data_IF_418690287815
#
_entry.id   IF_418690287815
#
_cell.length_a   1.000
_cell.length_b   1.000
_cell.length_c   1.000
_cell.angle_alpha   90.00
_cell.angle_beta   90.00
_cell.angle_gamma   90.00
#
_symmetry.space_group_name_H-M   'P 1'
#
loop_
_entity.id
_entity.type
_entity.pdbx_description
1 polymer ?
#
# COMPACT_ATOMS: atom_id res chain seq x y z
N UNK A 1 13.47 38.40 24.08
CA UNK A 1 13.49 37.43 23.21
C UNK A 1 12.99 36.08 24.69
N UNK A 2 12.16 35.89 24.62
CA UNK A 2 11.53 35.06 25.86
C UNK A 2 11.44 33.53 25.99
N UNK A 3 11.79 33.57 27.02
CA UNK A 3 12.44 32.02 27.12
C UNK A 3 12.11 30.68 26.31
N UNK A 4 10.39 31.26 26.87
CA UNK A 4 9.73 30.68 25.68
C UNK A 4 9.67 30.25 24.21
N UNK A 5 10.27 31.09 23.14
CA UNK A 5 10.68 30.82 22.37
C UNK A 5 11.65 30.01 21.87
N UNK A 6 12.63 30.04 22.74
CA UNK A 6 13.39 28.83 22.57
C UNK A 6 13.37 27.79 22.50
N UNK A 7 12.70 27.61 23.86
CA UNK A 7 11.72 25.99 23.89
C UNK A 7 11.24 25.46 23.32
N UNK A 8 10.20 26.24 22.38
CA UNK A 8 9.07 25.79 21.04
C UNK A 8 10.48 25.45 19.85
N UNK A 9 11.20 26.27 19.33
CA UNK A 9 12.18 25.68 18.54
C UNK A 9 12.89 25.01 18.69
N UNK A 10 12.83 24.08 19.89
CA UNK A 10 13.73 22.90 20.06
C UNK A 10 12.92 21.75 20.22
N UNK A 11 11.23 21.75 20.21
CA UNK A 11 10.61 20.79 19.95
C UNK A 11 10.02 21.08 18.38
N UNK A 12 10.29 22.09 17.61
CA UNK A 12 10.47 21.58 16.22
C UNK A 12 11.47 21.27 15.75
N UNK A 13 12.81 20.92 16.22
CA UNK A 13 13.55 20.28 15.68
C UNK A 13 13.53 18.54 16.33
N UNK A 14 12.94 18.38 17.30
CA UNK A 14 12.71 17.19 17.49
C UNK A 14 11.46 16.48 17.28
N UNK A 15 10.44 17.24 16.36
CA UNK A 15 9.70 16.68 15.77
C UNK A 15 10.26 16.35 14.34
N UNK A 16 10.95 17.59 13.58
CA UNK A 16 11.74 16.78 12.37
C UNK A 16 12.78 15.88 12.17
N UNK A 17 13.28 15.75 13.98
CA UNK A 17 14.20 14.58 14.21
C UNK A 17 13.36 13.03 13.57
N UNK A 18 12.09 13.07 14.50
CA UNK A 18 11.33 11.71 14.13
C UNK A 18 10.70 11.66 12.91
N UNK A 19 10.89 12.50 12.27
CA UNK A 19 10.66 12.09 10.72
C UNK A 19 11.57 11.65 9.82
N UNK A 20 12.61 12.33 9.78
CA UNK A 20 13.67 12.51 9.01
C UNK A 20 14.48 11.11 9.32
N UNK A 21 14.25 10.60 10.73
CA UNK A 21 15.49 10.00 11.21
C UNK A 21 15.11 8.22 11.03
N UNK A 22 13.80 8.02 11.61
CA UNK A 22 13.39 6.79 10.91
C UNK A 22 13.43 6.40 9.48
N UNK A 23 12.23 7.16 8.82
CA UNK A 23 12.31 6.88 7.11
C UNK A 23 13.50 7.19 6.39
N UNK A 24 14.17 8.02 6.93
CA UNK A 24 15.68 7.96 5.92
C UNK A 24 16.39 6.89 6.22
N UNK A 25 16.46 6.53 7.64
CA UNK A 25 16.89 5.05 8.12
C UNK A 25 16.53 3.57 7.36
N UNK A 26 15.31 3.68 6.91
CA UNK A 26 14.67 2.74 6.09
C UNK A 26 14.70 2.52 4.83
N UNK A 27 14.92 3.79 4.34
CA UNK A 27 15.30 4.14 2.71
C UNK A 27 16.83 3.31 2.89
N UNK A 28 17.67 4.36 3.21
CA UNK A 28 18.96 3.36 3.12
C UNK A 28 18.94 1.77 3.78
N UNK A 29 18.23 1.49 4.56
CA UNK A 29 18.69 0.19 5.03
C UNK A 29 17.52 -0.88 3.94
N UNK A 30 17.00 -0.53 3.12
CA UNK A 30 16.10 -1.35 1.87
C UNK A 30 16.65 -2.73 1.58
N UNK A 31 18.07 -2.59 1.77
CA UNK A 31 18.67 -4.12 1.30
C UNK A 31 18.65 -5.01 2.36
N UNK A 32 18.26 -4.57 3.93
CA UNK A 32 18.75 -5.67 4.45
C UNK A 32 17.38 -6.49 5.42
N UNK A 33 17.33 -7.76 5.83
CA UNK A 33 16.32 -8.12 6.04
C UNK A 33 15.22 -7.68 6.88
N UNK A 34 13.78 -7.64 6.96
CA UNK A 34 13.18 -6.56 7.59
C UNK A 34 13.47 -6.54 9.35
N UNK A 35 13.41 -7.87 9.85
CA UNK A 35 13.45 -7.98 11.11
C UNK A 35 14.89 -7.20 11.57
N UNK A 36 15.84 -7.26 10.94
CA UNK A 36 16.98 -6.56 11.29
C UNK A 36 17.26 -4.77 11.00
N UNK A 37 16.26 -4.91 9.67
CA UNK A 37 16.14 -3.18 9.50
C UNK A 37 15.47 -2.38 10.51
N UNK A 38 14.40 -2.97 11.21
CA UNK A 38 13.50 -1.88 12.10
C UNK A 38 14.22 -1.93 12.83
N UNK A 39 14.98 -3.01 13.80
CA UNK A 39 16.25 -2.96 15.13
C UNK A 39 17.05 -1.68 14.81
N UNK A 40 17.32 -2.12 13.47
CA UNK A 40 18.79 -0.86 13.60
C UNK A 40 18.18 0.41 13.02
N UNK A 41 16.91 1.09 12.24
CA UNK A 41 16.00 2.12 12.21
C UNK A 41 15.64 2.72 13.81
N UNK A 42 14.94 1.95 14.77
CA UNK A 42 14.49 2.31 15.96
C UNK A 42 16.58 2.88 16.82
N UNK A 43 17.23 2.08 16.36
CA UNK A 43 18.57 2.01 17.09
C UNK A 43 19.26 3.81 16.62
N UNK A 44 18.94 3.87 15.46
CA UNK A 44 19.37 5.19 15.17
C UNK A 44 19.11 6.07 15.23
N UNK A 45 17.37 6.13 15.54
CA UNK A 45 16.46 6.97 16.38
C UNK A 45 16.66 7.20 17.70
N UNK A 46 17.13 6.20 18.39
CA UNK A 46 17.15 6.67 20.28
C UNK A 46 18.70 7.60 20.14
N UNK A 47 19.44 6.94 19.01
CA UNK A 47 21.37 7.07 19.30
C UNK A 47 21.01 8.91 18.73
N UNK A 48 20.06 9.36 17.67
CA UNK A 48 20.08 10.56 17.44
C UNK A 48 19.41 11.57 18.30
N UNK A 49 17.93 11.15 19.26
CA UNK A 49 17.48 11.71 20.09
C UNK A 49 18.16 12.02 20.86
N UNK A 50 19.16 10.83 21.19
CA UNK A 50 19.65 10.83 22.73
C UNK A 50 21.01 12.17 22.41
N UNK A 51 21.54 12.03 21.02
CA UNK A 51 22.14 13.23 20.69
C UNK A 51 22.01 14.04 20.86
N UNK A 52 20.66 14.64 20.56
CA UNK A 52 19.92 15.89 20.26
C UNK A 52 19.65 16.83 22.11
N UNK A 53 19.42 15.08 22.57
CA UNK A 53 19.10 16.32 24.05
C UNK A 53 20.08 16.28 24.58
N UNK A 54 21.26 15.78 24.23
CA UNK A 54 22.78 16.35 24.71
C UNK A 54 23.45 17.91 24.19
N UNK A 55 22.90 18.04 22.55
CA UNK A 55 23.32 19.13 21.84
C UNK A 55 22.41 20.29 22.54
N UNK A 56 21.24 19.89 23.28
CA UNK A 56 20.33 21.06 23.72
C UNK A 56 20.61 21.93 24.79
N UNK A 57 21.45 21.33 25.39
CA UNK A 57 22.58 20.94 26.62
C UNK A 57 20.94 21.87 28.00
N UNK A 58 19.79 21.15 27.64
CA UNK A 58 19.07 20.83 28.62
C UNK A 58 18.93 19.48 29.22
N UNK A 59 19.17 19.21 30.45
CA UNK A 59 19.72 17.99 31.06
C UNK A 59 17.83 17.17 31.95
N UNK A 60 17.06 18.53 31.86
CA UNK A 60 15.88 18.22 32.63
C UNK A 60 15.09 16.86 31.91
N UNK A 61 14.82 16.21 32.72
CA UNK A 61 14.00 14.85 32.81
C UNK A 61 12.33 15.44 31.97
N UNK A 62 11.55 16.14 32.60
CA UNK A 62 10.61 16.57 32.11
C UNK A 62 10.82 17.18 30.52
N UNK A 63 12.01 17.84 30.49
CA UNK A 63 12.52 17.99 28.59
C UNK A 63 12.58 16.55 27.98
N UNK A 64 12.92 15.58 28.42
CA UNK A 64 13.51 15.12 27.49
C UNK A 64 12.46 13.95 26.90
N UNK A 65 11.44 13.70 28.16
CA UNK A 65 10.64 13.17 28.29
C UNK A 65 9.22 13.75 27.00
N UNK A 66 8.80 14.77 27.42
CA UNK A 66 8.61 15.73 26.14
C UNK A 66 9.07 16.10 24.92
N UNK A 67 10.08 15.87 24.58
CA UNK A 67 10.75 15.62 23.16
C UNK A 67 11.04 14.09 22.36
N UNK A 68 11.01 13.31 23.44
CA UNK A 68 10.73 12.22 23.38
C UNK A 68 9.06 12.14 22.59
N UNK A 69 8.20 12.14 23.35
CA UNK A 69 6.66 12.32 23.03
C UNK A 69 6.35 13.30 21.85
N UNK A 70 6.79 14.40 21.48
CA UNK A 70 6.87 15.22 20.03
C UNK A 70 7.66 13.98 19.34
N UNK A 71 8.58 13.88 19.26
CA UNK A 71 9.37 13.14 18.01
C UNK A 71 8.15 11.31 17.62
N UNK A 72 7.89 11.00 19.11
CA UNK A 72 7.79 9.66 19.12
C UNK A 72 6.34 9.69 18.21
N UNK A 73 5.24 10.65 18.47
CA UNK A 73 3.75 11.08 18.28
C UNK A 73 4.25 11.58 16.54
N UNK A 74 5.04 12.57 15.93
CA UNK A 74 5.10 12.75 14.71
C UNK A 74 5.22 11.27 13.96
N UNK A 75 6.07 10.70 13.84
CA UNK A 75 6.53 9.40 13.81
C UNK A 75 5.38 8.24 13.59
N UNK A 76 4.28 8.27 14.82
CA UNK A 76 3.34 7.51 14.84
C UNK A 76 2.24 8.08 13.45
N UNK A 77 2.18 9.46 13.72
CA UNK A 77 1.37 9.95 12.48
C UNK A 77 1.92 9.76 10.98
N UNK A 78 2.60 9.72 10.78
CA UNK A 78 3.69 9.68 9.17
C UNK A 78 3.35 7.76 9.29
N UNK A 79 3.74 6.89 10.11
CA UNK A 79 4.08 5.75 9.88
C UNK A 79 2.16 5.48 9.54
N UNK A 80 0.42 5.90 10.46
CA UNK A 80 -0.43 5.47 9.61
C UNK A 80 -0.69 6.44 8.55
N UNK A 81 -0.18 7.54 8.60
CA UNK A 81 -0.30 7.99 7.12
C UNK A 81 -0.11 7.16 5.61
N UNK A 82 1.32 6.95 6.00
CA UNK A 82 1.98 5.43 5.40
C UNK A 82 1.18 3.72 5.14
N UNK A 83 0.69 3.44 6.75
CA UNK A 83 -0.40 2.26 6.07
C UNK A 83 -1.70 2.55 5.61
N UNK A 84 -2.26 3.63 5.82
CA UNK A 84 -3.71 4.27 5.36
C UNK A 84 -3.29 4.13 3.89
N UNK A 85 -2.26 4.63 3.07
CA UNK A 85 -1.76 5.26 2.12
C UNK A 85 -1.70 3.62 1.04
N UNK A 86 -0.77 2.64 1.80
CA UNK A 86 -0.38 1.18 1.46
C UNK A 86 -2.08 -0.05 1.46
N UNK A 87 -2.47 0.81 2.41
CA UNK A 87 -4.00 -0.17 2.38
C UNK A 87 -4.94 -0.03 0.88
N UNK A 88 -4.65 1.41 0.96
CA UNK A 88 -5.74 2.01 0.00
C UNK A 88 -4.89 1.59 -1.68
N UNK A 89 -3.96 1.62 -1.48
CA UNK A 89 -3.06 1.07 -2.69
C UNK A 89 -3.43 -0.60 -2.65
N UNK A 90 -3.33 -1.49 -1.95
CA UNK A 90 -3.86 -2.82 -2.00
C UNK A 90 -5.30 -3.39 -1.90
N UNK A 91 -6.29 -1.95 -1.73
CA UNK A 91 -7.89 -2.63 -1.66
C UNK A 91 -8.27 -2.32 -3.15
N UNK A 92 -7.62 -0.78 -3.47
CA UNK A 92 -7.77 -0.58 -5.11
C UNK A 92 -6.92 -1.21 -6.50
N UNK A 93 -6.05 -2.29 -5.90
CA UNK A 93 -5.10 -2.93 -6.82
C UNK A 93 -5.54 -4.11 -7.77
N UNK A 94 -6.66 -3.89 -8.62
CA UNK A 94 -7.40 -4.90 -8.95
C UNK A 94 -7.36 -5.09 -10.58
N UNK A 95 -7.11 -6.19 -10.88
CA UNK A 95 -6.63 -6.88 -11.68
C UNK A 95 -7.78 -7.79 -12.30
N UNK A 96 -7.94 -7.90 -13.82
CA UNK A 96 -8.84 -8.99 -14.81
C UNK A 96 -7.79 -9.58 -15.85
N UNK A 97 -7.92 -10.56 -16.08
CA UNK A 97 -7.06 -10.73 -17.25
C UNK A 97 -7.92 -12.18 -18.06
N UNK A 98 -8.31 -12.09 -19.30
CA UNK A 98 -8.58 -13.11 -20.08
C UNK A 98 -7.38 -14.24 -21.26
N UNK A 99 -7.41 -14.87 -20.58
CA UNK A 99 -6.36 -15.88 -21.43
C UNK A 99 -7.24 -16.55 -22.36
N UNK A 100 -6.97 -16.31 -23.69
CA UNK A 100 -7.58 -17.26 -24.70
C UNK A 100 -6.87 -18.69 -24.91
N UNK A 101 -7.51 -19.53 -25.02
CA UNK A 101 -7.71 -21.09 -24.75
C UNK A 101 -7.76 -21.70 -26.15
N UNK A 102 -6.41 -22.46 -26.88
CA UNK A 102 -6.86 -23.24 -27.59
C UNK A 102 -7.37 -24.19 -27.64
N UNK A 103 -8.29 -24.61 -26.29
CA UNK A 103 -8.82 -25.92 -26.69
C UNK A 103 -10.39 -25.40 -26.20
N UNK A 104 -10.81 -26.26 -26.40
CA UNK A 104 -12.35 -26.38 -25.44
C UNK A 104 -12.43 -26.92 -24.25
N UNK A 105 -13.00 -26.26 -23.20
CA UNK A 105 -12.60 -26.90 -21.77
C UNK A 105 -13.92 -27.46 -21.66
N UNK A 106 -13.84 -28.49 -20.44
CA UNK A 106 -14.83 -29.59 -20.20
C UNK A 106 -15.69 -28.49 -19.79
N UNK A 107 -16.31 -27.55 -19.01
CA UNK A 107 -17.27 -26.63 -18.32
C UNK A 107 -16.84 -25.59 -18.64
N UNK A 108 -17.77 -24.60 -19.03
CA UNK A 108 -17.73 -23.25 -19.36
C UNK A 108 -18.87 -22.78 -19.52
N UNK A 109 -18.78 -21.54 -19.16
CA UNK A 109 -20.39 -20.30 -18.91
C UNK A 109 -20.29 -19.85 -20.46
N UNK A 110 -21.11 -19.82 -20.95
CA UNK A 110 -21.87 -19.10 -22.29
C UNK A 110 -21.96 -17.41 -22.06
N UNK A 111 -21.19 -16.29 -22.19
CA UNK A 111 -21.25 -15.38 -21.96
C UNK A 111 -21.91 -14.50 -23.35
N UNK A 112 -23.33 -13.47 -24.05
CA UNK A 112 -23.34 -13.36 -25.21
C UNK A 112 -22.76 -11.63 -24.64
N UNK A 113 -22.26 -11.05 -26.00
CA UNK A 113 -22.35 -9.68 -26.56
C UNK A 113 -23.45 -8.65 -26.17
N UNK A 114 -24.58 -8.99 -25.72
CA UNK A 114 -25.14 -8.27 -24.94
C UNK A 114 -25.12 -8.14 -23.49
N UNK A 115 -24.59 -9.64 -22.38
CA UNK A 115 -24.20 -9.73 -21.22
C UNK A 115 -22.23 -8.59 -21.29
N UNK A 116 -21.66 -9.06 -21.93
CA UNK A 116 -20.34 -8.52 -21.95
C UNK A 116 -20.58 -7.39 -22.19
N UNK A 117 -21.12 -6.67 -22.98
CA UNK A 117 -21.53 -5.05 -22.85
C UNK A 117 -22.17 -4.55 -21.53
N UNK A 118 -22.89 -5.27 -20.47
CA UNK A 118 -23.03 -4.96 -19.31
C UNK A 118 -21.23 -4.87 -18.37
N UNK A 119 -20.43 -5.61 -18.76
CA UNK A 119 -19.42 -5.68 -17.63
C UNK A 119 -17.78 -5.34 -18.86
N UNK A 120 -17.76 -3.87 -18.58
CA UNK A 120 -16.58 -3.26 -19.60
C UNK A 120 -15.11 -3.92 -19.45
N UNK A 121 -15.13 -4.05 -17.81
CA UNK A 121 -13.69 -4.79 -17.45
C UNK A 121 -13.56 -5.58 -18.42
N UNK A 122 -14.34 -6.68 -18.02
CA UNK A 122 -14.30 -8.35 -18.70
C UNK A 122 -13.94 -8.18 -20.26
N UNK A 123 -14.91 -7.46 -21.41
CA UNK A 123 -14.60 -7.09 -22.52
C UNK A 123 -13.10 -6.64 -22.43
N UNK A 124 -12.68 -5.57 -21.67
CA UNK A 124 -11.54 -5.10 -22.37
C UNK A 124 -10.23 -6.14 -21.77
N UNK A 125 -10.56 -6.87 -21.13
CA UNK A 125 -9.55 -8.21 -20.47
C UNK A 125 -9.71 -9.17 -21.78
N UNK A 126 -10.65 -9.34 -22.61
CA UNK A 126 -10.65 -10.14 -23.63
C UNK A 126 -10.01 -9.66 -25.23
N UNK A 127 -10.20 -8.20 -24.95
CA UNK A 127 -9.84 -7.86 -26.23
C UNK A 127 -8.55 -7.71 -25.94
N UNK A 128 -7.76 -7.53 -24.90
CA UNK A 128 -6.38 -7.34 -24.29
C UNK A 128 -5.68 -8.68 -23.94
N UNK A 129 -6.60 -9.52 -24.86
CA UNK A 129 -5.80 -11.17 -24.50
C UNK A 129 -4.36 -11.81 -23.66
N UNK A 130 -4.23 -12.33 -22.96
CA UNK A 130 -2.83 -12.12 -22.31
C UNK A 130 -2.10 -10.64 -21.77
N UNK A 131 -2.77 -9.65 -21.46
CA UNK A 131 -2.45 -8.71 -20.81
C UNK A 131 -3.45 -8.86 -19.76
N UNK A 132 -2.90 -8.61 -18.24
CA UNK A 132 -4.06 -8.02 -16.99
C UNK A 132 -4.48 -6.63 -17.24
N UNK A 133 -5.33 -6.19 -17.24
CA UNK A 133 -6.33 -5.08 -17.14
C UNK A 133 -6.52 -4.90 -15.80
N UNK A 134 -6.04 -3.01 -15.55
CA UNK A 134 -6.35 -2.67 -14.24
C UNK A 134 -7.82 -2.05 -14.14
N UNK A 135 -8.72 -2.27 -13.41
CA UNK A 135 -10.10 -2.18 -13.23
C UNK A 135 -9.83 -1.67 -11.73
N UNK A 136 -11.69 -1.09 -11.77
CA UNK A 136 -11.80 -0.35 -9.93
C UNK A 136 -12.41 -1.70 -9.68
N UNK A 137 -12.11 -1.83 -8.07
CA UNK A 137 -12.69 -2.89 -7.14
C UNK A 137 -14.35 -3.41 -7.21
N UNK A 138 -15.38 -2.20 -7.70
CA UNK A 138 -16.42 -1.95 -8.11
C UNK A 138 -16.66 -3.03 -9.10
N UNK A 139 -16.38 -2.67 -10.45
CA UNK A 139 -16.05 -3.48 -11.64
C UNK A 139 -15.61 -4.99 -11.33
N UNK A 140 -14.06 -5.09 -10.76
CA UNK A 140 -13.62 -6.28 -10.54
C UNK A 140 -15.17 -7.36 -9.63
N UNK A 141 -15.33 -6.70 -8.37
CA UNK A 141 -16.33 -7.35 -7.99
C UNK A 141 -17.16 -7.96 -8.60
N UNK A 142 -18.15 -6.67 -9.31
CA UNK A 142 -19.52 -7.26 -9.88
C UNK A 142 -18.93 -7.98 -11.17
N UNK A 143 -17.52 -8.03 -11.94
CA UNK A 143 -17.34 -9.05 -12.75
C UNK A 143 -17.39 -10.17 -12.17
N UNK A 144 -16.59 -10.45 -11.13
CA UNK A 144 -16.43 -11.72 -10.43
C UNK A 144 -17.51 -12.13 -9.89
N UNK A 145 -18.97 -11.34 -9.44
CA UNK A 145 -19.73 -12.05 -9.02
C UNK A 145 -20.67 -12.51 -10.07
N UNK A 146 -20.59 -12.10 -11.31
CA UNK A 146 -21.41 -12.73 -12.27
C UNK A 146 -20.82 -14.10 -12.66
N UNK A 147 -19.77 -13.62 -13.22
CA UNK A 147 -18.95 -15.43 -13.69
C UNK A 147 -19.34 -16.28 -12.13
N UNK A 148 -19.24 -16.16 -10.74
CA UNK A 148 -20.06 -16.90 -9.80
C UNK A 148 -21.60 -17.76 -10.01
N UNK A 149 -22.06 -16.58 -10.69
CA UNK A 149 -23.17 -16.80 -10.68
C UNK A 149 -23.86 -17.68 -11.54
N UNK A 150 -22.50 -17.59 -12.97
CA UNK A 150 -22.33 -18.35 -14.05
C UNK A 150 -21.98 -19.90 -13.71
N UNK A 151 -20.82 -19.91 -12.64
CA UNK A 151 -20.55 -21.28 -12.18
C UNK A 151 -19.23 -21.12 -12.56
N UNK A 152 -18.80 -20.81 -13.96
CA UNK A 152 -17.02 -21.42 -14.29
C UNK A 152 -16.53 -20.34 -14.46
N UNK A 153 -15.58 -19.72 -14.63
CA UNK A 153 -14.44 -18.91 -14.46
C UNK A 153 -14.25 -18.83 -16.50
N UNK A 154 -14.05 -20.37 -17.03
CA UNK A 154 -13.58 -20.59 -18.47
C UNK A 154 -15.47 -20.15 -18.93
N UNK A 155 -15.24 -19.21 -19.89
CA UNK A 155 -16.83 -18.40 -20.42
C UNK A 155 -16.18 -18.56 -22.33
N UNK A 156 -17.58 -19.04 -22.85
CA UNK A 156 -17.25 -19.07 -24.30
C UNK A 156 -18.01 -17.53 -24.72
N UNK A 157 -17.39 -16.97 -25.64
CA UNK A 157 -17.87 -15.55 -26.23
C UNK A 157 -17.90 -15.67 -28.03
N UNK A 158 -18.82 -15.81 -28.32
CA UNK A 158 -19.04 -16.27 -29.25
C UNK A 158 -18.54 -17.70 -29.96
N UNK A 159 -17.24 -17.57 -30.51
CA UNK A 159 -16.39 -18.85 -31.43
C UNK A 159 -15.30 -19.34 -30.63
N UNK A 160 -14.92 -18.65 -29.58
CA UNK A 160 -13.78 -18.58 -28.63
C UNK A 160 -13.93 -18.60 -26.98
N UNK A 161 -12.91 -19.38 -26.64
CA UNK A 161 -12.84 -19.69 -24.85
C UNK A 161 -11.93 -18.90 -24.37
N UNK A 162 -12.11 -18.40 -23.43
CA UNK A 162 -11.22 -17.53 -22.34
C UNK A 162 -10.98 -17.83 -21.06
N UNK A 163 -10.27 -18.23 -20.59
CA UNK A 163 -9.87 -18.24 -18.86
C UNK A 163 -9.66 -16.70 -18.32
N UNK A 164 -10.73 -16.41 -17.49
CA UNK A 164 -10.81 -15.36 -16.30
C UNK A 164 -10.35 -15.65 -15.52
N UNK A 165 -9.25 -14.53 -15.27
CA UNK A 165 -8.17 -14.80 -13.74
C UNK A 165 -8.36 -13.53 -12.94
N UNK A 166 -8.68 -13.38 -11.76
CA UNK A 166 -8.69 -12.08 -10.58
C UNK A 166 -7.52 -12.41 -10.15
N UNK A 167 -6.74 -11.19 -10.07
CA UNK A 167 -5.92 -10.77 -9.00
C UNK A 167 -5.92 -9.18 -8.38
N UNK A 168 -4.83 -9.45 -7.42
CA UNK A 168 -4.98 -8.38 -5.99
C UNK A 168 -3.50 -8.02 -6.14
N UNK A 169 -3.13 -6.97 -5.87
CA UNK A 169 -1.78 -6.62 -5.60
C UNK A 169 -1.50 -6.97 -3.97
#
# INVERSE_FOLDING_TARGET
>A
MDDSDSKADKYVLFFFLGIFTFFLSGYVLSGVHAPMSIYLMGLIYLALLALGIVLCRERSVGFALKAFAVSFAALLLLSVGFFALSAQSHSSAKWIEAEKLDFEPDEYAVVTEEELNEYPALKEAIEASGSPIKTGPEEWTRTAEFLDEKGFYEIKVREDYYGIFFMTA
#
